data_IF_910849917388
#
_entry.id   IF_910849917388
#
_cell.length_a   1.000
_cell.length_b   1.000
_cell.length_c   1.000
_cell.angle_alpha   90.00
_cell.angle_beta   90.00
_cell.angle_gamma   90.00
#
_symmetry.space_group_name_H-M   'P 1'
#
loop_
_entity.id
_entity.type
_entity.pdbx_description
1 polymer ?
#
# COMPACT_ATOMS: atom_id res chain seq x y z
N UNK A 1 -13.70 25.14 11.52
CA UNK A 1 -12.91 25.17 12.38
C UNK A 1 -12.97 25.69 13.66
N UNK A 2 -14.27 25.67 14.81
CA UNK A 2 -14.27 25.15 15.77
C UNK A 2 -14.07 23.92 15.90
N UNK A 3 -14.94 22.73 15.79
CA UNK A 3 -14.76 21.20 15.75
C UNK A 3 -13.08 21.22 15.47
N UNK A 4 -12.63 21.71 14.00
CA UNK A 4 -11.06 20.77 14.27
C UNK A 4 -10.63 21.22 15.39
N UNK A 5 -10.78 22.43 16.09
CA UNK A 5 -9.68 23.12 16.89
C UNK A 5 -9.96 22.59 18.25
N UNK A 6 -11.32 22.37 18.72
CA UNK A 6 -11.51 20.95 19.81
C UNK A 6 -10.77 19.68 19.38
N UNK A 7 -10.95 19.26 18.11
CA UNK A 7 -10.52 17.63 18.01
C UNK A 7 -8.51 18.01 18.34
N UNK A 8 -7.99 18.72 17.64
CA UNK A 8 -7.04 19.00 17.93
C UNK A 8 -6.70 19.34 19.36
N UNK A 9 -7.30 20.07 20.08
CA UNK A 9 -7.02 19.95 21.59
C UNK A 9 -7.08 18.82 22.02
N UNK A 10 -8.23 18.07 22.00
CA UNK A 10 -8.44 17.00 22.91
C UNK A 10 -7.27 15.93 22.48
N UNK A 11 -7.19 15.53 21.37
CA UNK A 11 -6.15 14.67 20.84
C UNK A 11 -4.41 14.84 21.50
N UNK A 12 -4.36 16.11 21.39
CA UNK A 12 -3.04 16.83 22.42
C UNK A 12 -3.05 16.31 23.35
N UNK A 13 -4.26 16.81 24.28
CA UNK A 13 -4.62 17.37 25.91
C UNK A 13 -4.24 15.45 26.55
N UNK A 14 -5.37 14.54 25.55
CA UNK A 14 -5.14 13.14 25.52
C UNK A 14 -3.67 12.19 25.77
N UNK A 15 -2.84 13.30 24.82
CA UNK A 15 -1.11 12.51 24.74
C UNK A 15 -0.91 12.63 26.08
N UNK A 16 -0.84 13.42 26.86
CA UNK A 16 0.11 13.46 28.05
C UNK A 16 -0.60 13.38 29.28
N UNK A 17 -1.90 12.03 29.35
CA UNK A 17 -2.26 11.17 30.48
C UNK A 17 -2.27 9.83 29.48
N UNK A 18 -1.87 9.19 28.93
CA UNK A 18 -2.10 7.88 28.65
C UNK A 18 -0.36 7.48 28.90
N UNK A 19 -0.30 7.12 30.84
CA UNK A 19 0.81 6.37 30.73
C UNK A 19 1.44 4.99 29.82
N UNK A 20 2.65 4.89 29.27
CA UNK A 20 3.33 4.24 28.32
C UNK A 20 2.39 2.94 28.71
N UNK A 21 2.31 2.59 29.88
CA UNK A 21 1.84 1.18 30.14
C UNK A 21 0.52 0.12 29.01
N UNK A 22 -0.49 1.33 28.81
CA UNK A 22 -1.41 1.13 27.95
C UNK A 22 -1.69 1.04 26.51
N UNK A 23 -0.31 1.68 25.86
CA UNK A 23 0.21 1.52 24.19
C UNK A 23 0.55 0.35 24.51
N UNK A 24 1.26 -0.70 25.18
CA UNK A 24 1.78 -2.13 25.09
C UNK A 24 0.81 -2.81 25.53
N UNK A 25 -0.68 -2.62 25.99
CA UNK A 25 -1.63 -3.31 25.76
C UNK A 25 -2.43 -3.46 24.69
N UNK A 26 -2.30 -1.88 23.74
CA UNK A 26 -2.62 -1.89 22.36
C UNK A 26 -2.24 -2.26 21.48
N UNK A 27 -0.96 -2.50 21.94
CA UNK A 27 0.29 -3.39 20.93
C UNK A 27 0.11 -4.70 21.10
N UNK A 28 -0.53 -5.27 21.61
CA UNK A 28 -0.57 -6.76 21.42
C UNK A 28 -0.31 -7.04 20.10
N UNK A 29 0.44 -8.51 20.03
CA UNK A 29 0.97 -8.66 18.93
C UNK A 29 0.78 -8.84 17.60
N UNK A 30 -0.79 -9.29 17.37
CA UNK A 30 -2.00 -9.82 16.45
C UNK A 30 -2.12 -8.13 16.25
N UNK A 31 -2.02 -7.17 16.36
CA UNK A 31 -2.46 -5.57 15.80
C UNK A 31 -1.31 -5.73 14.68
N UNK A 32 0.13 -5.79 14.83
CA UNK A 32 1.71 -5.75 14.23
C UNK A 32 1.15 -6.62 13.44
N UNK A 33 1.01 -7.82 13.72
CA UNK A 33 1.28 -9.09 12.76
C UNK A 33 -0.07 -8.68 11.81
N UNK A 34 -1.14 -7.87 11.75
CA UNK A 34 -1.81 -7.68 10.90
C UNK A 34 -1.53 -6.63 9.95
N UNK A 35 -0.75 -5.40 10.77
CA UNK A 35 0.19 -4.18 9.98
C UNK A 35 1.15 -4.81 9.10
N UNK A 36 1.64 -6.00 9.33
CA UNK A 36 2.78 -6.65 8.49
C UNK A 36 2.03 -7.26 7.05
N UNK A 37 1.68 -8.02 7.95
CA UNK A 37 0.52 -8.76 6.30
C UNK A 37 -0.39 -7.74 5.68
N UNK A 38 -0.74 -6.45 6.28
CA UNK A 38 -1.37 -5.94 5.29
C UNK A 38 0.15 -4.99 4.14
N UNK A 39 0.75 -4.65 4.71
CA UNK A 39 2.10 -4.07 4.15
C UNK A 39 3.06 -5.09 3.18
N UNK A 40 2.83 -6.46 3.46
CA UNK A 40 3.38 -7.14 2.43
C UNK A 40 2.41 -7.66 1.26
N UNK A 41 1.14 -7.79 1.34
CA UNK A 41 0.10 -7.75 0.54
C UNK A 41 0.28 -6.39 -0.82
N UNK A 42 0.71 -5.51 -0.06
CA UNK A 42 0.75 -4.34 -0.79
C UNK A 42 1.99 -4.17 -1.44
N UNK A 43 3.03 -4.70 -1.13
CA UNK A 43 4.12 -4.98 -1.68
C UNK A 43 4.00 -5.85 -3.27
N UNK A 44 3.96 -7.00 -2.44
CA UNK A 44 3.46 -7.98 -4.07
C UNK A 44 2.46 -7.43 -4.86
N UNK A 45 1.33 -6.61 -4.23
CA UNK A 45 0.68 -6.21 -5.46
C UNK A 45 1.30 -5.07 -6.09
N UNK A 46 2.12 -4.64 -5.44
CA UNK A 46 2.67 -3.09 -6.34
C UNK A 46 3.64 -4.19 -7.89
N UNK A 47 4.36 -5.06 -6.77
CA UNK A 47 5.24 -5.59 -7.81
C UNK A 47 4.54 -6.66 -8.76
N UNK A 48 3.78 -7.22 -8.86
CA UNK A 48 2.91 -7.65 -9.52
C UNK A 48 2.31 -6.70 -10.89
N UNK A 49 1.97 -5.67 -10.43
CA UNK A 49 1.52 -4.81 -11.12
C UNK A 49 2.50 -4.32 -12.03
N UNK A 50 3.66 -4.02 -11.54
CA UNK A 50 5.13 -3.44 -12.26
C UNK A 50 5.37 -4.58 -13.18
N UNK A 51 5.04 -5.94 -12.68
CA UNK A 51 5.49 -7.23 -13.80
C UNK A 51 5.02 -7.44 -14.94
N UNK A 52 3.33 -7.44 -14.84
CA UNK A 52 2.53 -7.19 -15.28
C UNK A 52 2.35 -6.35 -16.59
N UNK A 53 2.45 -4.77 -16.09
CA UNK A 53 2.80 -4.08 -17.53
C UNK A 53 4.25 -4.36 -18.58
N UNK A 54 5.33 -4.76 -17.99
CA UNK A 54 6.27 -5.56 -18.64
C UNK A 54 5.62 -6.35 -19.32
N UNK A 55 5.61 -7.51 -19.18
CA UNK A 55 4.62 -8.54 -19.92
C UNK A 55 3.97 -8.31 -20.96
N UNK A 56 3.13 -6.92 -20.69
CA UNK A 56 2.00 -7.06 -21.66
C UNK A 56 3.07 -6.01 -22.85
N UNK A 57 3.67 -4.67 -22.48
CA UNK A 57 4.83 -4.33 -23.07
C UNK A 57 5.51 -5.08 -24.31
N UNK A 58 6.13 -6.32 -23.61
CA UNK A 58 7.09 -7.52 -24.46
C UNK A 58 6.06 -7.77 -25.36
N UNK A 59 4.81 -8.53 -25.26
CA UNK A 59 3.80 -9.20 -25.71
C UNK A 59 3.46 -7.97 -26.53
N UNK A 60 2.96 -7.08 -27.33
CA UNK A 60 2.38 -6.11 -27.94
C UNK A 60 3.63 -5.84 -28.87
N UNK A 61 4.94 -5.74 -28.37
CA UNK A 61 6.33 -5.66 -29.55
C UNK A 61 6.38 -7.10 -30.53
N UNK A 62 5.95 -8.05 -29.56
CA UNK A 62 6.27 -9.12 -30.64
C UNK A 62 5.00 -9.56 -32.00
N UNK A 63 3.85 -9.05 -31.09
CA UNK A 63 2.43 -8.75 -31.85
C UNK A 63 2.91 -8.14 -33.23
N UNK A 64 2.95 -6.81 -33.05
CA UNK A 64 3.34 -5.95 -34.16
C UNK A 64 4.65 -6.35 -34.87
N UNK A 65 5.08 -6.67 -34.63
CA UNK A 65 6.77 -7.39 -35.30
C UNK A 65 6.29 -8.88 -36.39
N UNK A 66 5.04 -9.34 -35.45
CA UNK A 66 4.79 -10.67 -36.88
C UNK A 66 3.63 -10.07 -37.29
N UNK A 67 2.82 -9.42 -36.98
CA UNK A 67 1.70 -8.38 -38.22
C UNK A 67 2.42 -7.47 -39.38
N UNK A 68 3.42 -6.77 -38.81
CA UNK A 68 4.71 -6.35 -39.47
C UNK A 68 4.88 -7.39 -41.11
N UNK A 69 5.70 -8.23 -40.23
CA UNK A 69 6.19 -9.72 -41.51
C UNK A 69 5.27 -9.75 -42.06
N UNK A 70 4.24 -10.24 -41.70
CA UNK A 70 3.10 -10.83 -42.09
C UNK A 70 2.07 -9.85 -43.74
N UNK A 71 2.48 -8.67 -43.15
CA UNK A 71 1.56 -7.91 -44.51
C UNK A 71 2.75 -7.27 -45.96
N UNK A 72 4.34 -7.80 -45.51
CA UNK A 72 5.10 -7.95 -46.00
C UNK A 72 5.13 -9.10 -47.16
N UNK A 73 4.19 -10.10 -47.07
CA UNK A 73 4.89 -11.58 -47.89
C UNK A 73 3.83 -11.28 -48.95
#
# INVERSE_FOLDING_TARGET
MRALLTLTLVMVGSAATAHPGHWADAAGHDHWVAGVAIGLAGLAAIWGALKGKKAQDDAEDIDNEEEAEGEAA
#
